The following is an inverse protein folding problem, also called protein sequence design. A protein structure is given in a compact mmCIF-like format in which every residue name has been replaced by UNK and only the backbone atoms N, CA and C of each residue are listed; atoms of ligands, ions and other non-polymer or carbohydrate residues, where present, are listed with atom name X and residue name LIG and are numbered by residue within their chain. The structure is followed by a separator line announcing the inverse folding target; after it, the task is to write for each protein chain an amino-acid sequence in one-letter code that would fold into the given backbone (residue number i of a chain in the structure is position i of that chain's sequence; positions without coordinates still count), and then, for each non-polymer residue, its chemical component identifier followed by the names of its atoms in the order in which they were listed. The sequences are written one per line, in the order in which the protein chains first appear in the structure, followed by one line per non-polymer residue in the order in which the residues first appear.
data_IF_186412081782
#
_entry.id   IF_186412081782
#
_cell.length_a   1.000
_cell.length_b   1.000
_cell.length_c   1.000
_cell.angle_alpha   90.00
_cell.angle_beta   90.00
_cell.angle_gamma   90.00
#
_symmetry.space_group_name_H-M   'P 1'
#
loop_
_entity.id
_entity.type
_entity.pdbx_description
1 polymer ?
#
# COMPACT_ATOMS: atom_id res chain seq x y z
N UNK A 1 -5.17 -4.30 -12.80
CA UNK A 1 -3.52 -4.14 -12.85
C UNK A 1 -2.83 -5.68 -12.87
N UNK A 2 -1.88 -6.18 -13.78
CA UNK A 2 -1.52 -6.89 -13.96
C UNK A 2 0.07 -7.16 -14.64
N UNK A 3 0.53 -8.35 -14.57
CA UNK A 3 1.73 -8.37 -14.64
C UNK A 3 2.59 -7.49 -15.73
N UNK A 4 1.53 -7.27 -16.98
CA UNK A 4 2.11 -6.23 -18.44
C UNK A 4 1.78 -4.72 -18.02
N UNK A 5 0.92 -4.60 -17.05
CA UNK A 5 0.88 -3.38 -16.26
C UNK A 5 2.24 -2.70 -15.71
N UNK A 6 2.49 -3.56 -15.01
CA UNK A 6 3.62 -3.14 -13.51
C UNK A 6 5.06 -3.49 -14.49
N UNK A 7 5.24 -3.99 -15.29
CA UNK A 7 6.74 -4.35 -16.41
C UNK A 7 6.34 -2.97 -17.02
N UNK A 8 5.51 -2.24 -17.41
CA UNK A 8 5.40 -1.02 -18.14
C UNK A 8 5.78 0.01 -17.25
N UNK A 9 5.01 0.04 -15.98
CA UNK A 9 5.28 1.03 -15.40
C UNK A 9 6.38 1.06 -14.53
N UNK A 10 6.79 0.28 -14.46
CA UNK A 10 8.75 -0.29 -14.10
C UNK A 10 9.96 1.04 -14.48
N UNK A 11 9.60 1.07 -15.73
CA UNK A 11 10.48 2.14 -16.28
C UNK A 11 10.44 3.61 -15.95
N UNK A 12 9.29 3.90 -15.50
CA UNK A 12 8.84 5.37 -15.07
C UNK A 12 8.17 5.41 -13.50
N UNK A 13 8.91 4.15 -12.98
CA UNK A 13 8.24 4.13 -11.65
C UNK A 13 8.08 4.99 -10.56
N UNK A 14 9.16 6.15 -10.88
CA UNK A 14 9.05 7.40 -10.05
C UNK A 14 8.56 7.93 -10.09
N UNK A 15 7.86 8.56 -11.37
CA UNK A 15 6.75 9.50 -11.72
C UNK A 15 5.71 8.99 -11.42
N UNK A 16 5.55 7.55 -11.50
CA UNK A 16 4.03 7.10 -11.84
C UNK A 16 3.46 6.82 -10.79
N UNK A 17 4.51 5.90 -9.26
CA UNK A 17 3.96 5.26 -8.55
C UNK A 17 4.11 6.40 -7.20
N UNK A 18 2.90 6.74 -6.68
CA UNK A 18 2.88 7.43 -5.25
C UNK A 18 4.06 6.74 -4.25
N UNK A 19 5.54 7.39 -3.96
CA UNK A 19 5.96 7.33 -2.68
C UNK A 19 5.69 7.38 -1.48
N UNK A 20 5.04 6.21 -0.96
CA UNK A 20 4.44 6.09 0.76
C UNK A 20 6.01 6.53 1.31
N UNK A 21 7.01 6.25 1.32
CA UNK A 21 8.36 6.42 2.38
C UNK A 21 8.79 7.82 1.67
N UNK A 22 8.73 8.00 0.71
CA UNK A 22 9.20 10.41 0.55
C UNK A 22 8.55 11.08 1.32
N UNK A 23 6.70 10.48 1.31
CA UNK A 23 6.16 11.32 2.01
C UNK A 23 5.24 10.73 3.71
N UNK A 24 6.30 10.09 4.21
CA UNK A 24 6.39 9.64 5.88
C UNK A 24 6.86 10.41 6.48
N UNK A 25 6.59 11.97 6.26
CA UNK A 25 7.73 13.08 7.24
C UNK A 25 7.46 12.33 8.84
N UNK A 26 6.83 11.59 9.37
CA UNK A 26 6.83 11.27 10.69
C UNK A 26 7.78 9.85 11.02
N UNK A 27 7.85 9.58 10.19
CA UNK A 27 9.05 8.38 9.49
C UNK A 27 8.43 7.06 10.33
N UNK A 28 6.57 6.84 10.04
CA UNK A 28 6.36 6.17 11.04
C UNK A 28 6.56 4.53 10.80
N UNK A 29 6.85 4.55 9.41
CA UNK A 29 6.69 3.27 8.70
C UNK A 29 8.43 2.55 9.62
N UNK A 30 9.56 3.29 9.00
CA UNK A 30 11.18 3.25 9.92
C UNK A 30 10.48 2.75 11.11
N UNK A 31 9.97 3.81 11.89
CA UNK A 31 10.06 3.59 13.16
C UNK A 31 9.25 2.06 13.29
N UNK A 32 8.28 1.91 13.14
CA UNK A 32 7.65 0.12 13.19
C UNK A 32 8.91 -1.02 12.74
N UNK A 33 8.99 -0.70 11.61
CA UNK A 33 10.17 -1.48 11.23
C UNK A 33 11.15 -2.05 12.10
N UNK A 34 11.55 -0.68 12.58
CA UNK A 34 13.01 -0.64 13.65
C UNK A 34 11.97 -1.59 15.23
N UNK A 35 10.99 -1.10 15.30
CA UNK A 35 10.85 -1.59 16.27
C UNK A 35 10.85 -3.47 16.48
N UNK A 36 10.49 -4.12 15.26
CA UNK A 36 10.57 -5.31 15.53
C UNK A 36 11.81 -5.97 14.46
N UNK A 37 12.98 -5.34 14.36
CA UNK A 37 13.98 -5.61 13.42
C UNK A 37 14.97 -6.58 15.07
N UNK A 38 15.77 -7.31 14.59
CA UNK A 38 16.65 -7.86 14.68
C UNK A 38 17.70 -8.88 13.77
N UNK A 39 18.75 -8.62 14.40
CA UNK A 39 19.75 -9.21 13.27
C UNK A 39 19.87 -10.85 13.03
N UNK A 40 18.45 -11.36 13.77
CA UNK A 40 18.79 -13.10 13.84
C UNK A 40 17.61 -13.23 13.07
N UNK A 41 16.48 -12.49 12.77
CA UNK A 41 15.20 -12.50 12.17
C UNK A 41 15.43 -12.20 10.91
N UNK A 42 14.11 -13.00 10.14
CA UNK A 42 14.20 -12.95 8.71
C UNK A 42 12.79 -11.87 8.09
N UNK A 43 12.83 -11.49 7.53
CA UNK A 43 11.89 -10.11 6.58
C UNK A 43 11.43 -10.88 5.42
N UNK A 44 10.49 -10.09 4.51
CA UNK A 44 9.65 -10.53 3.38
C UNK A 44 8.94 -8.98 3.23
N UNK A 45 9.48 -8.60 1.81
CA UNK A 45 9.05 -7.37 1.25
C UNK A 45 7.87 -8.19 -0.02
N UNK A 46 6.46 -7.16 0.70
CA UNK A 46 5.61 -8.01 -0.06
C UNK A 46 4.98 -7.15 -1.83
N UNK A 47 5.28 -7.31 -3.00
CA UNK A 47 4.90 -6.45 -3.52
C UNK A 47 6.15 -5.03 -3.12
N UNK A 48 7.31 -5.24 -3.30
CA UNK A 48 8.43 -4.74 -3.40
C UNK A 48 8.66 -3.71 -4.23
N UNK A 49 8.12 -3.58 -5.60
CA UNK A 49 8.35 -2.91 -6.26
C UNK A 49 9.79 -2.58 -7.49
N UNK A 50 10.40 -1.36 -7.05
CA UNK A 50 11.68 -1.09 -7.20
C UNK A 50 12.76 -1.15 -6.03
N UNK A 51 12.00 -1.41 -5.05
CA UNK A 51 13.40 -1.62 -3.80
C UNK A 51 13.22 -0.80 -2.78
N UNK A 52 12.57 0.52 -2.76
CA UNK A 52 12.36 1.44 -1.84
C UNK A 52 12.95 0.46 -1.01
N UNK A 53 12.19 0.01 0.10
CA UNK A 53 12.24 -0.40 1.09
C UNK A 53 13.11 -1.36 1.88
N UNK A 54 13.73 -1.83 0.71
CA UNK A 54 15.16 -2.64 1.22
C UNK A 54 16.22 -2.50 1.63
N UNK A 55 16.44 -1.45 1.89
CA UNK A 55 17.44 -0.78 2.57
C UNK A 55 17.62 -0.44 3.62
N UNK A 56 16.17 -0.27 3.96
CA UNK A 56 16.00 -0.06 5.43
C UNK A 56 15.78 -2.00 5.97
N UNK A 57 14.78 -2.33 5.38
CA UNK A 57 14.99 -3.74 5.88
C UNK A 57 16.16 -4.63 6.00
N UNK A 58 17.17 -3.99 4.90
CA UNK A 58 18.68 -5.16 5.27
C UNK A 58 19.39 -4.56 6.34
N UNK A 59 19.48 -3.42 6.57
CA UNK A 59 19.80 -3.20 8.07
C UNK A 59 19.14 -3.56 9.30
N UNK A 60 18.24 -3.86 9.32
CA UNK A 60 17.55 -4.43 10.22
C UNK A 60 17.14 -5.87 10.47
N UNK A 61 17.14 -6.46 9.37
CA UNK A 61 17.21 -8.36 9.99
C UNK A 61 18.07 -9.01 8.75
N UNK A 62 18.76 -10.21 9.40
CA UNK A 62 19.41 -10.85 8.90
C UNK A 62 19.38 -11.29 7.54
N UNK A 63 17.99 -11.45 7.05
CA UNK A 63 18.05 -11.68 5.56
C UNK A 63 16.68 -11.28 5.46
N UNK A 64 16.50 -10.79 3.79
CA UNK A 64 15.01 -10.07 3.63
C UNK A 64 14.86 -10.43 2.05
N UNK A 65 13.78 -11.25 2.07
CA UNK A 65 13.11 -11.98 0.48
C UNK A 65 12.21 -10.72 -0.37
N UNK A 66 12.87 -10.18 -1.54
CA UNK A 66 12.37 -9.05 -1.94
C UNK A 66 10.68 -10.28 -3.00
N UNK A 67 9.79 -9.86 -2.70
CA UNK A 67 8.57 -10.45 -3.71
C UNK A 67 7.75 -9.31 -4.44
N UNK A 68 7.68 -9.10 -6.01
CA UNK A 68 7.19 -8.67 -6.64
C UNK A 68 6.63 -9.83 -7.84
N UNK A 69 5.82 -9.06 -8.07
CA UNK A 69 4.73 -10.13 -9.67
C UNK A 69 5.53 -9.45 -11.15
N UNK A 70 6.16 -8.37 -11.15
CA UNK A 70 6.81 -8.00 -12.46
C UNK A 70 8.60 -7.79 -12.17
N UNK A 71 9.04 -8.80 -13.11
CA UNK A 71 10.00 -9.25 -13.73
C UNK A 71 11.08 -7.70 -13.75
N UNK A 72 10.60 -6.52 -14.54
CA UNK A 72 11.48 -5.28 -14.68
C UNK A 72 11.62 -4.66 -13.35
N UNK A 73 10.38 -4.33 -12.40
CA UNK A 73 10.46 -3.77 -11.09
C UNK A 73 11.59 -4.71 -10.35
N UNK A 74 11.88 -6.06 -10.32
CA UNK A 74 13.13 -6.72 -9.44
C UNK A 74 14.50 -6.68 -10.68
N UNK A 75 14.40 -6.09 -11.63
CA UNK A 75 15.53 -5.82 -12.00
C UNK A 75 16.08 -4.59 -12.12
N UNK A 76 15.22 -3.41 -11.56
CA UNK A 76 15.32 -2.34 -10.92
C UNK A 76 15.52 -2.34 -9.67
N UNK A 77 15.28 -3.18 -8.74
CA UNK A 77 15.23 -3.15 -7.65
C UNK A 77 16.56 -4.19 -7.36
N UNK A 78 17.36 -4.61 -7.95
CA UNK A 78 18.93 -5.41 -7.84
C UNK A 78 19.82 -3.85 -8.13
N UNK A 79 19.36 -3.65 -9.58
CA UNK A 79 20.31 -2.47 -9.67
C UNK A 79 20.28 -1.41 -8.57
N UNK A 80 19.23 -0.73 -8.22
CA UNK A 80 19.03 0.25 -7.05
C UNK A 80 19.61 -0.33 -5.52
N UNK A 81 19.51 -1.53 -5.23
CA UNK A 81 20.05 -2.34 -4.10
C UNK A 81 21.17 -3.02 -4.18
N UNK A 82 21.88 -2.99 -5.27
CA UNK A 82 23.58 -3.86 -5.54
C UNK A 82 24.44 -3.92 -4.72
N UNK A 83 24.43 -3.27 -3.59
CA UNK A 83 24.69 -2.99 -2.39
C UNK A 83 24.82 -3.78 -1.49
N UNK A 84 23.28 -4.04 -1.68
CA UNK A 84 23.01 -5.45 -0.36
C UNK A 84 23.47 -6.50 -0.44
N UNK A 85 23.59 -7.49 0.48
CA UNK A 85 24.23 -8.42 0.13
C UNK A 85 23.15 -9.64 0.78
N UNK A 86 22.39 -9.32 1.64
CA UNK A 86 21.41 -9.98 2.20
C UNK A 86 20.28 -9.94 1.93
N UNK A 87 19.63 -10.23 0.63
CA UNK A 87 18.81 -9.80 -0.20
C UNK A 87 18.59 -10.63 -1.71
N UNK A 88 17.18 -11.99 -1.45
CA UNK A 88 16.64 -12.64 -2.39
C UNK A 88 15.66 -12.07 -2.96
N UNK A 89 15.90 -12.02 -4.30
CA UNK A 89 14.32 -11.31 -5.30
C UNK A 89 13.80 -12.52 -5.83
N UNK A 90 12.82 -12.77 -5.91
CA UNK A 90 11.87 -13.28 -5.84
C UNK A 90 10.58 -13.29 -6.79
N UNK A 91 10.71 -13.47 -8.32
CA UNK A 91 9.31 -13.47 -8.93
C UNK A 91 8.29 -14.09 -8.43
N UNK A 92 7.33 -12.89 -8.04
CA UNK A 92 6.07 -14.68 -7.44
C UNK A 92 4.59 -13.55 -7.57
N UNK A 93 3.09 -14.13 -7.95
CA UNK A 93 2.19 -13.67 -8.15
C UNK A 93 1.65 -14.11 -7.02
N UNK A 94 1.60 -13.24 -5.41
CA UNK A 94 0.55 -13.79 -4.31
C UNK A 94 -0.60 -13.70 -4.28
N UNK A 95 -1.55 -13.78 -5.11
CA UNK A 95 -2.62 -13.83 -5.23
C UNK A 95 -3.15 -15.12 -6.08
N UNK A 96 -2.23 -16.28 -6.26
CA UNK A 96 -2.56 -17.07 -6.75
C UNK A 96 -2.26 -18.25 -5.15
N UNK A 97 -2.84 -19.40 -5.68
CA UNK A 97 -3.81 -20.15 -4.54
C UNK A 97 -2.15 -21.40 -3.92
N UNK A 98 -1.27 -21.39 -4.75
CA UNK A 98 -0.01 -22.24 -4.40
C UNK A 98 1.35 -21.75 -4.35
N UNK A 99 1.84 -21.00 -3.53
CA UNK A 99 2.92 -20.37 -3.60
C UNK A 99 3.94 -21.10 -2.28
N UNK A 100 4.48 -21.94 -2.72
CA UNK A 100 5.85 -21.90 -1.56
C UNK A 100 6.37 -21.31 -1.17
N UNK A 101 6.71 -20.51 -0.01
CA UNK A 101 7.51 -19.37 0.31
C UNK A 101 8.13 -19.88 1.89
N UNK A 102 9.44 -19.49 2.20
CA UNK A 102 10.22 -20.04 3.35
C UNK A 102 9.40 -18.65 4.38
N UNK A 103 9.25 -19.27 5.63
CA UNK A 103 8.45 -18.20 6.63
C UNK A 103 9.43 -17.39 7.28
N UNK A 104 8.92 -15.88 7.46
CA UNK A 104 9.61 -14.99 7.89
C UNK A 104 9.05 -14.31 9.18
N UNK A 105 9.95 -13.89 9.97
CA UNK A 105 9.40 -13.28 11.33
C UNK A 105 8.72 -11.59 10.94
N UNK A 106 8.93 -10.99 10.00
CA UNK A 106 8.53 -10.13 9.60
C UNK A 106 7.87 -9.88 8.00
N UNK A 107 6.55 -9.44 8.09
CA UNK A 107 6.27 -8.85 6.94
C UNK A 107 6.25 -7.36 6.34
N UNK A 108 6.48 -6.38 5.38
CA UNK A 108 5.93 -5.45 4.72
C UNK A 108 5.29 -5.63 3.68
N UNK A 109 4.16 -4.85 3.88
CA UNK A 109 3.74 -4.94 2.69
C UNK A 109 2.92 -3.29 1.79
N UNK A 110 3.32 -2.70 1.09
CA UNK A 110 3.32 -1.42 1.17
C UNK A 110 2.31 -1.35 -0.10
N UNK A 111 1.17 -0.99 -0.17
CA UNK A 111 0.46 -0.09 -1.62
C UNK A 111 0.55 -1.35 -2.33
N UNK A 112 0.38 -2.96 -1.70
CA UNK A 112 0.47 -4.38 -2.75
C UNK A 112 -0.87 -4.52 -3.03
N UNK A 113 -1.79 -4.77 -1.99
CA UNK A 113 -3.24 -5.62 -2.54
C UNK A 113 -3.77 -4.56 -2.73
N UNK A 114 -4.35 -3.63 -3.65
CA UNK A 114 -4.52 -2.97 -4.08
C UNK A 114 -5.11 -2.84 -5.35
N UNK A 115 -5.54 -4.46 -6.30
CA UNK A 115 -6.33 -4.77 -6.91
C UNK A 115 -8.03 -5.32 -6.22
N UNK A 116 -8.50 -4.43 -7.70
CA UNK A 116 -9.87 -4.40 -8.00
C UNK A 116 -10.98 -6.01 -7.54
N UNK A 117 -10.08 -7.48 -7.47
CA UNK A 117 -10.39 -8.68 -7.47
C UNK A 117 -10.77 -9.33 -6.19
N UNK A 118 -11.79 -9.47 -5.24
CA UNK A 118 -11.78 -9.59 -3.90
C UNK A 118 -11.41 -11.38 -3.68
N UNK A 119 -11.43 -11.93 -4.46
CA UNK A 119 -10.83 -13.02 -4.73
C UNK A 119 -9.28 -13.08 -4.46
N UNK A 120 -8.58 -12.63 -5.47
CA UNK A 120 -6.99 -12.59 -5.54
C UNK A 120 -6.72 -11.70 -4.34
N UNK A 121 -7.92 -10.45 -3.66
CA UNK A 121 -6.97 -10.20 -2.07
C UNK A 121 -7.22 -11.02 -1.03
N UNK A 122 -8.12 -12.19 -1.35
CA UNK A 122 -8.59 -12.41 -0.38
C UNK A 122 -7.14 -13.86 -0.18
N UNK A 123 -6.79 -14.55 -1.65
CA UNK A 123 -5.36 -15.17 -1.46
C UNK A 123 -3.99 -14.92 -1.38
N UNK A 124 -4.42 -13.35 -1.40
CA UNK A 124 -3.07 -12.33 -1.56
C UNK A 124 -2.61 -12.27 0.15
N UNK A 125 -4.15 -12.27 0.96
CA UNK A 125 -4.12 -12.07 2.61
C UNK A 125 -3.52 -13.61 3.17
N UNK A 126 -4.30 -15.05 2.24
CA UNK A 126 -3.94 -16.06 3.14
C UNK A 126 -2.47 -16.47 3.18
N UNK A 127 -2.25 -15.81 1.66
CA UNK A 127 -0.24 -15.97 1.12
C UNK A 127 0.78 -15.55 2.77
N UNK A 128 0.13 -14.09 2.73
CA UNK A 128 0.63 -13.41 3.84
C UNK A 128 0.90 -14.71 5.64
N UNK A 129 -0.25 -15.18 5.68
CA UNK A 129 -0.95 -15.86 6.68
C UNK A 129 0.27 -16.93 6.54
N UNK A 130 0.53 -17.38 5.61
CA UNK A 130 0.75 -18.85 5.28
C UNK A 130 2.41 -18.15 5.22
N UNK A 131 3.07 -17.13 5.26
CA UNK A 131 4.22 -17.24 4.92
C UNK A 131 5.05 -16.23 6.67
N UNK A 132 4.64 -15.88 6.86
CA UNK A 132 4.54 -15.32 8.25
C UNK A 132 4.66 -16.47 9.31
N UNK A 133 5.91 -16.46 10.42
CA UNK A 133 5.78 -17.15 11.62
C UNK A 133 5.20 -17.07 12.92
N UNK A 134 4.57 -17.83 13.30
CA UNK A 134 3.60 -17.82 14.27
C UNK A 134 3.99 -16.82 15.58
N UNK A 135 3.92 -15.68 15.97
CA UNK A 135 4.07 -14.66 16.64
C UNK A 135 5.09 -13.69 15.88
N UNK A 136 4.76 -14.12 14.60
CA UNK A 136 5.40 -12.75 13.81
C UNK A 136 4.64 -11.85 13.39
N UNK A 137 5.45 -10.91 12.64
CA UNK A 137 4.42 -9.09 12.88
C UNK A 137 4.10 -8.91 11.13
N UNK A 138 3.37 -8.49 11.08
CA UNK A 138 3.04 -7.87 9.52
C UNK A 138 2.48 -5.77 9.79
N UNK A 139 3.49 -5.47 8.91
CA UNK A 139 3.39 -4.54 8.65
C UNK A 139 2.81 -4.23 7.41
N UNK A 140 1.04 -3.57 7.16
CA UNK A 140 0.49 -3.57 5.81
C UNK A 140 0.52 -1.52 5.76
N UNK A 141 0.95 -1.22 4.76
CA UNK A 141 0.33 0.14 4.04
C UNK A 141 -1.03 -0.21 3.41
N UNK A 142 -2.50 0.41 3.32
CA UNK A 142 -3.34 0.37 2.11
C UNK A 142 -3.66 1.72 1.94
N UNK A 143 -4.40 1.91 0.74
CA UNK A 143 -4.77 3.36 0.13
C UNK A 143 -6.10 3.43 1.51
N UNK A 144 -6.63 4.29 1.88
CA UNK A 144 -7.69 5.10 2.54
C UNK A 144 -8.83 4.94 1.82
N UNK A 145 -10.17 4.58 1.97
CA UNK A 145 -11.51 5.09 1.12
C UNK A 145 -11.82 6.17 1.55
N UNK A 146 -11.79 6.52 3.35
CA UNK A 146 -12.33 7.55 3.60
C UNK A 146 -11.48 8.84 3.42
N UNK A 147 -9.81 9.00 3.28
CA UNK A 147 -9.00 9.56 2.32
C UNK A 147 -9.72 10.19 0.97
N UNK A 148 -9.91 8.91 -0.02
CA UNK A 148 -10.01 9.11 -0.89
C UNK A 148 -11.96 10.48 -1.15
N UNK A 149 -12.15 9.91 -0.28
CA UNK A 149 -13.94 10.48 -0.33
C UNK A 149 -13.36 12.06 0.03
N UNK A 150 -12.55 12.49 1.25
CA UNK A 150 -12.53 13.38 2.07
C UNK A 150 -11.63 14.18 0.76
N UNK A 151 -10.51 13.94 0.34
CA UNK A 151 -10.15 14.43 -1.00
C UNK A 151 -11.03 15.48 -2.16
N UNK A 152 -12.06 14.44 -2.23
CA UNK A 152 -12.99 14.83 -3.25
C UNK A 152 -14.15 15.69 -2.73
N UNK A 153 -14.25 15.82 -1.49
CA UNK A 153 -14.82 16.47 -0.59
C UNK A 153 -14.49 18.00 -1.04
N UNK A 154 -12.86 18.05 -0.52
CA UNK A 154 -12.38 18.78 -0.91
C UNK A 154 -11.87 19.94 -2.05
N UNK A 155 -11.50 19.17 -3.08
CA UNK A 155 -11.97 19.29 -4.42
C UNK A 155 -13.55 20.52 -4.93
N UNK A 156 -14.43 19.60 -4.47
CA UNK A 156 -15.64 20.32 -4.40
C UNK A 156 -15.73 22.00 -3.84
N UNK A 157 -15.68 21.79 -2.38
CA UNK A 157 -15.08 23.52 -1.28
C UNK A 157 -14.08 23.81 -2.53
N UNK A 158 -13.06 23.56 -3.33
CA UNK A 158 -11.99 24.29 -3.80
C UNK A 158 -12.55 24.92 -5.38
N UNK A 159 -13.40 24.05 -6.05
CA UNK A 159 -14.04 24.40 -6.79
C UNK A 159 -15.36 25.67 -6.73
N UNK A 160 -16.10 25.50 -5.82
CA UNK A 160 -16.77 26.54 -4.98
C UNK A 160 -16.01 27.52 -4.85
N UNK A 161 -15.07 27.69 -4.06
CA UNK A 161 -14.69 28.95 -4.12
C UNK A 161 -14.24 29.83 -4.93
N UNK A 162 -13.48 29.11 -6.04
CA UNK A 162 -13.50 29.31 -7.62
C UNK A 162 -14.34 30.03 -7.91
N UNK A 163 -15.60 30.20 -7.83
CA UNK A 163 -17.42 30.36 -8.38
C UNK A 163 -18.07 29.47 -8.66
N UNK A 164 -17.81 28.37 -9.30
CA UNK A 164 -18.75 27.44 -9.29
C UNK A 164 -19.76 27.08 -8.31
N UNK A 165 -20.99 26.86 -9.15
CA UNK A 165 -21.88 26.55 -8.45
C UNK A 165 -22.15 25.27 -7.97
N UNK A 166 -22.82 24.68 -6.65
CA UNK A 166 -22.59 23.67 -5.78
C UNK A 166 -22.61 22.84 -6.66
N UNK A 167 -23.43 22.27 -7.99
CA UNK A 167 -24.06 21.56 -8.79
C UNK A 167 -22.55 21.29 -9.84
N UNK A 168 -21.62 22.32 -10.24
CA UNK A 168 -21.16 22.25 -11.10
C UNK A 168 -19.80 21.80 -10.34
N UNK A 169 -19.41 22.34 -8.97
CA UNK A 169 -18.28 21.73 -8.66
C UNK A 169 -18.35 20.43 -7.92
N UNK A 170 -19.79 19.65 -8.05
CA UNK A 170 -19.62 18.53 -8.41
C UNK A 170 -19.44 17.57 -8.99
N UNK A 171 -20.54 17.95 -10.34
CA UNK A 171 -19.91 17.31 -11.24
C UNK A 171 -18.66 17.01 -12.14
N UNK A 172 -17.80 18.40 -11.84
CA UNK A 172 -16.63 18.75 -12.19
C UNK A 172 -15.14 17.62 -11.45
N UNK A 173 -16.10 17.26 -10.14
CA UNK A 173 -15.28 16.19 -9.45
C UNK A 173 -15.35 14.70 -9.93
N UNK A 174 -16.99 14.43 -10.28
CA UNK A 174 -17.51 13.32 -11.00
C UNK A 174 -17.26 13.18 -11.82
N UNK A 175 -16.92 13.86 -13.30
CA UNK A 175 -16.25 13.69 -14.23
C UNK A 175 -14.86 13.67 -14.83
N UNK A 176 -14.05 14.00 -13.51
CA UNK A 176 -12.63 13.88 -13.52
C UNK A 176 -12.24 12.52 -12.76
N UNK A 177 -13.46 11.74 -12.34
CA UNK A 177 -13.45 10.31 -11.60
C UNK A 177 -13.56 9.28 -12.99
N UNK A 178 -13.87 10.05 -14.13
CA UNK A 178 -14.05 9.23 -15.06
C UNK A 178 -15.32 7.88 -14.84
N UNK A 179 -16.09 7.51 -15.19
CA UNK A 179 -17.35 6.60 -15.32
C UNK A 179 -17.07 5.20 -14.11
N UNK A 180 -17.08 6.26 -12.69
CA UNK A 180 -16.75 4.66 -11.96
C UNK A 180 -18.50 4.16 -11.65
N UNK A 181 -18.13 3.27 -11.80
CA UNK A 181 -19.10 2.26 -11.86
C UNK A 181 -19.70 2.01 -10.09
N UNK A 182 -21.01 2.30 -9.80
CA UNK A 182 -21.51 2.25 -8.39
C UNK A 182 -20.97 1.10 -7.45
N UNK A 183 -21.28 -0.61 -8.32
CA UNK A 183 -20.78 -1.33 -7.76
C UNK A 183 -19.22 -1.35 -7.25
N UNK A 184 -18.54 -0.52 -8.15
CA UNK A 184 -17.10 -0.01 -7.77
C UNK A 184 -16.49 0.45 -6.28
N UNK A 185 -17.65 1.72 -6.15
CA UNK A 185 -17.53 2.44 -4.69
C UNK A 185 -17.95 2.16 -3.58
N UNK A 186 -19.10 0.53 -3.60
CA UNK A 186 -19.19 0.21 -3.03
C UNK A 186 -18.58 -0.95 -1.94
N UNK A 187 -17.02 -1.22 -3.07
CA UNK A 187 -16.49 -2.17 -2.67
C UNK A 187 -14.97 -1.43 -2.15
N UNK A 188 -14.98 0.24 -2.44
CA UNK A 188 -13.67 0.85 -2.09
C UNK A 188 -13.21 0.89 -2.92
N UNK A 189 -13.73 0.69 -4.43
CA UNK A 189 -12.48 0.71 -5.30
C UNK A 189 -12.46 2.34 -6.35
N UNK A 190 -11.51 2.71 -6.04
CA UNK A 190 -11.94 4.15 -6.86
C UNK A 190 -10.72 4.09 -8.03
N UNK A 191 -10.96 4.69 -9.21
CA UNK A 191 -10.40 4.93 -10.10
C UNK A 191 -9.13 5.56 -10.16
N UNK A 192 -7.86 5.66 -9.98
CA UNK A 192 -6.39 6.45 -9.88
C UNK A 192 -6.14 6.48 -11.88
N UNK A 193 -6.16 7.32 -12.13
CA UNK A 193 -5.74 7.49 -13.77
C UNK A 193 -6.38 6.37 -14.68
N UNK A 194 -7.95 6.33 -14.18
CA UNK A 194 -7.76 5.15 -14.89
C UNK A 194 -8.02 3.97 -14.34
N UNK A 195 -7.27 3.67 -13.51
CA UNK A 195 -6.53 2.39 -12.92
C UNK A 195 -7.68 1.90 -11.90
N UNK A 196 -8.67 0.95 -11.78
CA UNK A 196 -9.60 0.99 -10.34
C UNK A 196 -8.50 0.31 -9.38
N UNK A 197 -8.37 0.80 -8.57
CA UNK A 197 -7.51 0.43 -7.50
C UNK A 197 -8.56 0.67 -5.93
N UNK A 198 -8.29 -0.70 -5.19
CA UNK A 198 -8.88 -0.76 -4.05
C UNK A 198 -8.15 -0.06 -3.04
N UNK A 199 -9.26 0.70 -2.30
CA UNK A 199 -9.21 1.43 -1.16
C UNK A 199 -9.84 1.41 -0.01
N UNK A 200 -9.34 0.86 1.14
CA UNK A 200 -9.83 0.51 2.75
C UNK A 200 -10.88 1.01 3.13
N UNK A 201 -11.34 0.78 4.00
CA UNK A 201 -12.00 1.84 4.91
C UNK A 201 -11.48 1.00 6.39
N UNK A 202 -11.60 1.60 7.94
CA UNK A 202 -10.59 1.28 8.91
C UNK A 202 -11.50 0.58 9.25
N UNK A 203 -12.97 0.18 9.53
CA UNK A 203 -14.06 -1.10 9.82
C UNK A 203 -13.34 -1.86 9.09
N UNK A 204 -13.64 -1.86 7.67
CA UNK A 204 -13.26 -2.95 6.58
C UNK A 204 -12.03 -3.94 7.13
N UNK A 205 -10.64 -2.94 7.15
CA UNK A 205 -9.57 -3.65 7.82
C UNK A 205 -9.48 -4.86 9.50
N UNK A 206 -10.53 -3.92 9.83
CA UNK A 206 -10.80 -4.53 11.90
C UNK A 206 -11.63 -5.64 11.21
N UNK A 207 -12.09 -5.65 10.85
CA UNK A 207 -13.50 -6.58 10.30
C UNK A 207 -12.44 -8.42 9.41
N UNK A 208 -11.53 -7.91 8.47
CA UNK A 208 -10.50 -8.25 8.05
C UNK A 208 -9.55 -9.29 9.00
N UNK A 209 -8.89 -8.34 9.40
CA UNK A 209 -7.92 -9.30 10.50
C UNK A 209 -8.40 -10.04 11.80
N UNK A 210 -9.92 -10.07 11.81
CA UNK A 210 -10.97 -10.84 13.16
C UNK A 210 -11.11 -12.26 12.47
N UNK A 211 -11.37 -11.74 11.08
CA UNK A 211 -11.25 -13.09 10.04
C UNK A 211 -10.06 -14.01 10.14
N UNK A 212 -9.06 -13.38 9.90
CA UNK A 212 -7.36 -13.52 9.64
C UNK A 212 -7.21 -14.31 11.01
N UNK A 213 -5.62 -15.28 11.28
CA UNK A 213 -5.11 -15.55 12.29
C UNK A 213 -4.04 -14.76 13.19
N UNK A 214 -5.06 -13.26 13.03
CA UNK A 214 -3.78 -12.57 13.63
C UNK A 214 -4.58 -11.60 14.44
N UNK A 215 -3.69 -11.09 15.50
CA UNK A 215 -4.20 -10.14 16.53
C UNK A 215 -3.49 -8.66 16.08
N UNK A 216 -4.83 -7.77 16.17
CA UNK A 216 -4.91 -6.39 15.21
C UNK A 216 -4.36 -5.51 16.49
N UNK A 217 -2.97 -5.04 16.01
CA UNK A 217 -2.52 -3.98 17.41
C UNK A 217 -3.24 -2.64 17.34
N UNK A 218 -2.50 -2.24 15.85
CA UNK A 218 -2.99 -0.43 15.96
C UNK A 218 -3.42 -0.44 14.12
N UNK A 219 -4.52 0.32 13.70
CA UNK A 219 -4.19 1.11 12.53
C UNK A 219 -4.01 2.90 13.02
N UNK A 220 -2.95 3.31 12.03
CA UNK A 220 -3.00 4.28 12.42
C UNK A 220 -2.63 5.06 10.35
N UNK A 221 -2.92 6.45 10.60
CA UNK A 221 -2.57 7.28 9.51
C UNK A 221 -1.29 7.82 9.11
N UNK A 222 -1.04 7.25 7.56
CA UNK A 222 0.12 7.75 7.64
C UNK A 222 -0.17 9.40 6.79
N UNK A 223 -0.01 10.40 7.09
CA UNK A 223 -0.84 11.82 6.75
C UNK A 223 0.27 12.58 5.85
N UNK A 224 -0.44 12.85 4.57
CA UNK A 224 0.69 13.15 3.66
C UNK A 224 -0.09 14.63 3.23
N UNK A 225 1.09 15.86 2.74
CA UNK A 225 0.60 17.02 2.31
C UNK A 225 -0.39 17.25 0.95
N UNK A 226 -1.38 17.90 0.85
CA UNK A 226 -2.45 18.18 0.40
C UNK A 226 -1.67 18.18 -1.51
N UNK A 227 -0.38 18.07 -1.61
CA UNK A 227 0.19 18.66 -2.92
C UNK A 227 0.69 16.78 -3.35
N UNK A 228 0.36 16.03 -2.56
CA UNK A 228 0.20 15.09 -3.10
C UNK A 228 -1.29 14.52 -3.68
N UNK A 229 -2.30 15.19 -3.96
CA UNK A 229 -3.51 14.56 -4.41
C UNK A 229 -3.84 16.18 -5.26
N UNK A 230 -3.55 16.76 -5.06
CA UNK A 230 -3.62 18.29 -6.22
C UNK A 230 -2.54 19.27 -6.19
N UNK A 231 -2.05 19.36 -8.05
CA UNK A 231 -1.64 20.41 -7.96
C UNK A 231 -1.75 21.36 -7.87
N UNK A 232 -0.69 22.64 -6.93
CA UNK A 232 -0.82 23.71 -6.64
C UNK A 232 -2.12 23.66 -5.39
N UNK A 233 -2.22 22.77 -4.59
CA UNK A 233 -3.29 23.00 -3.48
C UNK A 233 -2.87 24.90 -2.90
N UNK A 234 -4.28 25.46 -2.21
CA UNK A 234 -4.54 26.84 -2.11
C UNK A 234 -4.21 26.53 -0.49
N UNK A 235 -3.44 27.94 0.03
CA UNK A 235 -2.43 28.06 1.61
C UNK A 235 -4.04 27.67 2.41
N UNK A 236 -4.76 27.89 2.08
CA UNK A 236 -6.35 27.56 2.96
C UNK A 236 -6.66 26.45 3.24
N UNK A 237 -6.27 24.92 2.29
CA UNK A 237 -6.49 24.02 2.55
C UNK A 237 -5.25 23.29 3.32
N UNK A 238 -5.27 23.58 4.95
CA UNK A 238 -4.85 22.72 5.51
C UNK A 238 -4.98 21.33 6.08
N UNK A 239 -5.03 20.71 7.27
CA UNK A 239 -4.89 19.80 8.08
C UNK A 239 -6.99 19.78 8.18
N UNK A 240 -7.60 18.41 7.93
CA UNK A 240 -6.60 17.26 8.01
C UNK A 240 -6.34 17.22 6.56
N UNK A 241 -5.08 16.52 6.44
CA UNK A 241 -4.30 15.86 5.30
C UNK A 241 -4.98 14.12 4.62
N UNK A 242 -4.82 14.12 3.69
CA UNK A 242 -4.59 13.24 3.03
C UNK A 242 -3.77 11.94 3.44
N UNK A 243 -4.74 10.57 3.68
CA UNK A 243 -3.76 9.52 4.82
C UNK A 243 -4.06 8.39 3.85
N UNK A 244 -2.79 7.57 4.30
CA UNK A 244 -2.84 5.62 4.12
C UNK A 244 -3.43 5.35 5.60
N UNK A 245 -3.42 4.37 5.83
CA UNK A 245 -3.53 3.39 6.93
C UNK A 245 -2.64 2.27 6.83
N UNK A 246 -1.78 2.82 7.95
CA UNK A 246 -1.09 1.84 8.36
C UNK A 246 -1.26 0.95 9.42
N UNK A 247 -1.17 -0.57 9.30
CA UNK A 247 -1.45 -1.67 9.88
C UNK A 247 -0.58 -2.46 10.42
N UNK A 248 -0.36 -2.50 11.69
CA UNK A 248 0.17 -2.99 12.28
C UNK A 248 -0.58 -4.45 13.28
N UNK A 249 -0.01 -5.94 12.60
CA UNK A 249 -0.44 -6.98 13.24
C UNK A 249 0.49 -8.06 13.28
N UNK A 250 0.07 -9.34 14.54
CA UNK A 250 0.95 -10.06 14.77
C UNK A 250 0.12 -11.07 14.70
N UNK A 251 0.67 -12.14 13.70
CA UNK A 251 0.29 -14.14 13.85
C UNK A 251 -0.04 -14.60 15.40
N UNK A 252 -0.92 -14.99 15.64
CA UNK A 252 -1.71 -15.71 16.87
C UNK A 252 -0.57 -17.13 16.55
N UNK A 253 -0.21 -17.51 17.65
CA UNK A 253 0.56 -18.57 18.11
C UNK A 253 -0.81 -20.11 17.65
N UNK A 254 -0.74 -20.93 16.86
CA UNK A 254 -1.44 -22.05 17.08
C UNK A 254 -1.40 -23.11 18.59
N UNK A 255 -2.55 -22.67 18.85
CA UNK A 255 -2.90 -23.58 19.94
C UNK A 255 -2.38 -25.19 19.74
#
# INVERSE_FOLDING_TARGET
MDVAYWNRVAEQYDSEIFSVLAHDENNLIRTRIQKFASETKTASDLGCGIGKFLPILSQNFRHVYAYDIAEKCLEQARENCANLSNVDYVRADLSIREIIMPKVDFILCVNSIIMPSMSKRSRYFTSISNHLNDGGHLLLVVPSFESATYSSIRLIEWNQRRGLSYGAAVMAVWNGNNKQKPSHLQQGIVNIDHVPTKHYLKEELCALFQGLNFDLHEIRKIEYGWKTEFSNPPKWMKEPYPWDWLVTARKRQKK
#
